data_IF_973134379187
#
_entry.id   IF_973134379187
#
_cell.length_a   1.000
_cell.length_b   1.000
_cell.length_c   1.000
_cell.angle_alpha   90.00
_cell.angle_beta   90.00
_cell.angle_gamma   90.00
#
_symmetry.space_group_name_H-M   'P 1'
#
loop_
_entity.id
_entity.type
_entity.pdbx_description
1 polymer ?
#
# COMPACT_ATOMS: atom_id res chain seq x y z
N UNK A 1 0.70 -9.09 18.72
CA UNK A 1 2.46 -8.86 18.43
C UNK A 1 2.65 -7.53 17.81
N UNK A 2 3.42 -7.19 18.28
CA UNK A 2 3.76 -5.20 17.79
C UNK A 2 4.05 -5.65 15.95
N UNK A 3 3.14 -4.76 15.66
CA UNK A 3 3.88 -4.43 14.01
C UNK A 3 4.47 -3.28 13.92
N UNK A 4 5.76 -2.96 13.37
CA UNK A 4 6.10 -2.02 12.89
C UNK A 4 6.92 -2.14 11.80
N UNK A 5 6.93 -0.64 11.04
CA UNK A 5 7.32 -0.52 9.46
C UNK A 5 8.42 0.04 9.65
N UNK A 6 9.32 -0.97 8.49
CA UNK A 6 10.51 0.02 7.88
C UNK A 6 10.15 1.16 7.67
N UNK A 7 11.63 1.97 7.64
CA UNK A 7 11.31 3.80 6.38
C UNK A 7 11.33 3.45 5.03
N UNK A 8 11.55 1.91 4.35
CA UNK A 8 11.41 1.09 2.84
C UNK A 8 10.03 1.27 3.24
N UNK A 9 9.16 0.38 3.55
CA UNK A 9 8.03 0.07 3.28
C UNK A 9 6.95 1.32 3.46
N UNK A 10 6.83 2.13 4.49
CA UNK A 10 6.33 3.89 4.78
C UNK A 10 6.63 4.45 3.13
N UNK A 11 8.10 4.32 3.15
CA UNK A 11 8.84 4.93 1.40
C UNK A 11 7.73 4.45 -0.15
N UNK A 12 7.42 2.98 0.22
CA UNK A 12 6.93 2.68 -1.36
C UNK A 12 5.62 2.96 -1.11
N UNK A 13 4.43 2.64 -0.10
CA UNK A 13 3.55 3.57 0.06
C UNK A 13 3.39 4.81 0.04
N UNK A 14 4.00 5.64 0.25
CA UNK A 14 4.03 7.15 -0.33
C UNK A 14 4.74 6.95 -1.73
N UNK A 15 5.43 6.59 -2.23
CA UNK A 15 5.56 6.67 -3.93
C UNK A 15 4.33 5.71 -4.54
N UNK A 16 4.10 5.28 -4.05
CA UNK A 16 2.76 4.37 -5.07
C UNK A 16 1.78 5.84 -4.66
N UNK A 17 1.25 6.15 -3.74
CA UNK A 17 0.56 7.41 -3.44
C UNK A 17 0.67 8.59 -4.23
N UNK A 18 2.21 9.07 -4.38
CA UNK A 18 2.77 10.08 -5.27
C UNK A 18 2.36 9.55 -7.21
N UNK A 19 2.68 8.46 -7.17
CA UNK A 19 2.67 8.06 -8.63
C UNK A 19 0.82 8.19 -8.96
N UNK A 20 -0.13 7.80 -8.36
CA UNK A 20 -1.04 7.38 -8.60
C UNK A 20 -1.73 9.11 -8.56
N UNK A 21 -1.50 10.28 -7.61
CA UNK A 21 -1.76 11.37 -7.92
C UNK A 21 -0.95 11.83 -9.29
N UNK A 22 -0.06 11.82 -9.49
CA UNK A 22 0.77 12.10 -10.53
C UNK A 22 -0.15 11.86 -11.93
N UNK A 23 -0.19 10.41 -12.09
CA UNK A 23 -0.79 9.53 -13.33
C UNK A 23 -2.36 10.02 -13.45
N UNK A 24 -3.27 10.62 -12.38
CA UNK A 24 -4.31 11.12 -12.60
C UNK A 24 -4.39 12.68 -12.57
N UNK A 25 -2.91 13.58 -12.15
CA UNK A 25 -2.63 14.81 -12.63
C UNK A 25 -2.39 14.90 -14.42
N UNK A 26 -1.72 14.40 -14.83
CA UNK A 26 -1.27 14.36 -16.33
C UNK A 26 -2.66 14.07 -16.62
N UNK A 27 -3.66 13.37 -16.75
CA UNK A 27 -4.56 13.15 -17.41
C UNK A 27 -5.88 13.84 -17.58
N UNK A 28 -6.03 14.91 -16.58
CA UNK A 28 -6.77 16.04 -15.82
C UNK A 28 -6.38 17.28 -16.39
N UNK A 29 -5.06 17.75 -16.12
CA UNK A 29 -4.19 18.56 -16.31
C UNK A 29 -4.18 19.33 -17.96
N UNK A 30 -5.28 20.20 -18.93
CA UNK A 30 -5.02 20.41 -19.76
C UNK A 30 -6.48 20.31 -20.88
N UNK A 31 -6.97 19.31 -19.68
CA UNK A 31 -8.22 19.51 -20.39
C UNK A 31 -9.68 20.15 -20.55
N UNK A 32 -9.15 21.29 -19.85
CA UNK A 32 -10.09 23.02 -20.04
C UNK A 32 -11.44 22.51 -19.44
N UNK A 33 -11.33 21.19 -18.60
CA UNK A 33 -12.89 20.74 -17.81
C UNK A 33 -13.36 21.80 -16.81
N UNK A 34 -14.89 22.93 -16.68
CA UNK A 34 -15.17 24.03 -15.98
C UNK A 34 -15.08 23.15 -14.30
N UNK A 35 -14.44 22.06 -14.19
CA UNK A 35 -14.38 21.36 -12.53
C UNK A 35 -13.19 20.90 -12.58
N UNK A 36 -12.06 21.15 -13.71
CA UNK A 36 -10.46 20.63 -12.90
C UNK A 36 -10.46 20.63 -11.58
N UNK A 37 -10.47 21.53 -10.86
CA UNK A 37 -10.62 21.92 -9.23
C UNK A 37 -10.95 20.98 -8.18
N UNK A 38 -12.73 20.19 -8.79
CA UNK A 38 -12.99 19.37 -8.16
C UNK A 38 -12.67 17.53 -7.97
N UNK A 39 -12.25 17.67 -9.51
CA UNK A 39 -11.97 16.63 -10.13
C UNK A 39 -10.48 16.79 -9.14
N UNK A 40 -9.55 17.31 -9.08
CA UNK A 40 -7.60 17.13 -8.40
C UNK A 40 -8.36 17.08 -6.88
N UNK A 41 -9.33 17.62 -6.42
CA UNK A 41 -9.53 17.48 -4.96
C UNK A 41 -9.89 15.94 -5.06
N UNK A 42 -10.85 15.54 -5.63
CA UNK A 42 -11.31 14.42 -5.39
C UNK A 42 -10.35 13.02 -5.57
N UNK A 43 -9.41 13.42 -6.35
CA UNK A 43 -8.24 12.31 -6.39
C UNK A 43 -7.28 12.26 -5.55
N UNK A 44 -7.07 13.56 -4.78
CA UNK A 44 -6.14 13.81 -3.46
C UNK A 44 -6.76 13.32 -2.26
N UNK A 45 -8.65 13.29 -2.42
CA UNK A 45 -9.72 12.62 -1.47
C UNK A 45 -9.39 11.14 -1.32
N UNK A 46 -9.52 10.73 -2.83
CA UNK A 46 -9.41 9.57 -2.95
C UNK A 46 -8.02 8.59 -3.26
N UNK A 47 -6.91 9.06 -2.93
CA UNK A 47 -5.18 8.92 -2.85
C UNK A 47 -5.15 8.70 -1.32
N UNK A 48 -5.56 9.37 -0.18
CA UNK A 48 -5.72 9.97 1.13
C UNK A 48 -6.20 8.54 1.72
N UNK A 49 -7.49 8.46 1.44
CA UNK A 49 -8.41 7.18 1.36
C UNK A 49 -7.79 5.53 1.07
N UNK A 50 -7.14 5.77 -0.10
CA UNK A 50 -6.60 4.68 -0.43
C UNK A 50 -5.29 4.12 0.15
N UNK A 51 -4.65 5.04 1.19
CA UNK A 51 -3.33 4.86 1.62
C UNK A 51 -4.18 4.64 3.14
N UNK A 52 -5.13 5.08 3.53
CA UNK A 52 -5.64 4.81 4.78
C UNK A 52 -5.92 3.10 4.77
N UNK A 53 -6.59 2.93 3.64
CA UNK A 53 -7.47 1.63 3.65
C UNK A 53 -6.11 0.51 3.39
N UNK A 54 -4.99 0.74 2.21
CA UNK A 54 -3.95 -0.24 2.50
C UNK A 54 -3.54 -0.13 4.13
N UNK A 55 -3.06 0.75 4.81
CA UNK A 55 -2.71 0.76 6.13
C UNK A 55 -3.34 -0.34 6.80
N UNK A 56 -4.86 0.43 7.21
CA UNK A 56 -5.83 -0.55 7.83
C UNK A 56 -5.46 -1.85 7.47
N UNK A 57 -5.65 -2.25 6.14
CA UNK A 57 -5.59 -4.06 6.27
C UNK A 57 -4.18 -4.19 6.36
N UNK A 58 -3.40 -3.64 6.27
CA UNK A 58 -1.58 -4.15 6.27
C UNK A 58 -2.24 -4.76 8.13
N UNK A 59 -2.60 -3.52 8.97
CA UNK A 59 -2.36 -3.76 10.13
C UNK A 59 -3.90 -4.81 10.95
N UNK A 60 -4.53 -5.09 10.06
CA UNK A 60 -5.59 -6.21 10.65
C UNK A 60 -5.29 -7.43 10.15
N UNK A 61 -3.86 -7.79 8.83
CA UNK A 61 -4.20 -9.15 8.93
C UNK A 61 -2.51 -9.06 9.65
N UNK A 62 -1.71 -8.21 9.89
CA UNK A 62 -0.43 -8.76 10.14
C UNK A 62 -0.18 -8.46 11.59
N UNK A 63 -1.06 -8.05 12.71
CA UNK A 63 -1.29 -7.60 13.81
C UNK A 63 -1.53 -8.67 14.57
N UNK A 64 -2.42 -9.87 13.93
CA UNK A 64 -2.82 -11.56 14.15
C UNK A 64 -1.61 -11.94 14.60
N UNK A 65 -1.55 -13.12 15.93
CA UNK A 65 -0.77 -13.65 16.31
C UNK A 65 -0.72 -14.59 15.37
N UNK A 66 -1.10 -15.32 14.57
CA UNK A 66 -1.20 -15.96 13.39
C UNK A 66 -1.37 -15.36 11.69
N UNK A 67 -0.19 -15.43 10.88
CA UNK A 67 -1.27 -14.95 9.57
C UNK A 67 -1.48 -15.94 8.83
N UNK A 68 -2.59 -15.78 8.30
CA UNK A 68 -3.14 -16.88 7.20
C UNK A 68 -2.51 -16.95 5.55
N UNK A 69 -2.28 -17.74 5.10
CA UNK A 69 -2.28 -17.81 3.70
C UNK A 69 -0.10 -16.92 3.33
N UNK A 70 0.33 -16.88 4.84
CA UNK A 70 1.69 -16.37 4.41
C UNK A 70 2.78 -17.38 3.47
N UNK A 71 2.98 -16.97 2.48
CA UNK A 71 4.35 -17.57 1.93
C UNK A 71 6.01 -17.58 2.79
N UNK A 72 5.94 -18.57 3.36
CA UNK A 72 8.11 -18.46 3.56
C UNK A 72 8.58 -18.30 2.93
N UNK A 73 9.20 -17.04 2.95
CA UNK A 73 10.84 -16.89 1.48
C UNK A 73 11.83 -17.12 2.50
N UNK A 74 13.20 -17.13 1.91
CA UNK A 74 14.73 -17.90 2.37
C UNK A 74 14.77 -16.50 3.70
N UNK A 75 15.70 -17.47 4.44
CA UNK A 75 16.06 -16.71 5.62
C UNK A 75 14.98 -16.06 6.66
N UNK A 76 14.07 -16.59 6.96
CA UNK A 76 13.11 -16.04 7.87
C UNK A 76 12.09 -14.97 7.73
N UNK A 77 12.24 -14.52 6.32
CA UNK A 77 11.21 -13.69 5.50
C UNK A 77 9.64 -14.44 5.13
N UNK A 78 8.89 -13.73 4.87
CA UNK A 78 7.47 -14.02 4.99
C UNK A 78 6.82 -12.83 3.65
N UNK A 79 6.04 -13.76 2.78
CA UNK A 79 4.79 -12.54 1.86
C UNK A 79 3.67 -12.79 2.45
N UNK A 80 2.76 -12.17 2.06
CA UNK A 80 1.41 -11.67 2.41
C UNK A 80 1.07 -11.29 1.53
N UNK A 81 0.17 -11.67 0.93
CA UNK A 81 -0.71 -11.23 -0.03
C UNK A 81 -2.11 -11.11 -0.45
N UNK A 82 -2.76 -9.57 -0.49
CA UNK A 82 -3.81 -9.44 -0.18
C UNK A 82 -4.75 -8.46 -1.25
N UNK A 83 -5.79 -8.15 -1.42
CA UNK A 83 -6.73 -7.06 -1.73
C UNK A 83 -7.22 -5.76 -1.27
N UNK A 84 -6.84 -4.83 -2.05
CA UNK A 84 -7.53 -3.89 -1.28
C UNK A 84 -8.28 -3.10 -2.37
N UNK A 85 -9.42 -2.72 -2.59
CA UNK A 85 -10.48 -2.58 -3.69
C UNK A 85 -9.95 -3.61 -4.83
N UNK A 86 -9.41 -2.61 -6.13
CA UNK A 86 -9.17 -3.62 -6.94
C UNK A 86 -7.90 -3.84 -7.21
N UNK A 87 -6.95 -3.53 -6.29
CA UNK A 87 -5.40 -3.41 -5.98
C UNK A 87 -5.00 -4.92 -5.31
N UNK A 88 -3.84 -5.39 -5.95
CA UNK A 88 -3.22 -6.59 -4.92
C UNK A 88 -2.15 -6.10 -4.01
N UNK A 89 -2.04 -6.22 -2.71
CA UNK A 89 -0.70 -5.69 -2.30
C UNK A 89 -0.33 -7.01 -1.73
N UNK A 90 1.18 -6.90 -1.94
CA UNK A 90 2.15 -7.85 -1.56
C UNK A 90 3.05 -7.40 -0.43
N UNK A 91 2.90 -7.94 0.77
CA UNK A 91 3.88 -7.47 1.80
C UNK A 91 5.21 -8.52 2.28
N UNK A 92 6.09 -7.66 2.38
CA UNK A 92 7.22 -8.83 2.95
C UNK A 92 6.92 -7.78 4.31
N UNK A 93 7.31 -8.83 5.25
CA UNK A 93 7.58 -9.14 6.79
C UNK A 93 8.69 -10.13 7.30
N UNK A 94 9.36 -9.85 8.20
CA UNK A 94 10.03 -10.60 9.37
C UNK A 94 9.99 -10.45 10.33
N UNK A 95 9.94 -11.67 11.16
CA UNK A 95 9.30 -11.87 12.81
C UNK A 95 10.90 -11.85 13.47
N UNK A 96 10.79 -11.08 14.76
CA UNK A 96 11.61 -11.47 15.85
C UNK A 96 10.67 -11.32 16.86
N UNK A 97 10.91 -12.85 17.21
CA UNK A 97 9.81 -13.49 17.99
C UNK A 97 10.39 -13.69 19.60
N UNK A 98 11.62 -13.28 19.70
CA UNK A 98 12.51 -12.77 20.70
C UNK A 98 11.80 -11.27 21.48
N UNK A 99 11.54 -10.23 20.75
CA UNK A 99 10.54 -9.49 21.04
C UNK A 99 9.51 -9.01 21.03
N UNK A 100 9.04 -9.91 20.21
CA UNK A 100 7.53 -9.93 19.94
C UNK A 100 7.35 -8.93 18.77
N UNK A 101 7.94 -8.72 18.32
CA UNK A 101 7.90 -7.75 17.18
C UNK A 101 7.49 -8.36 15.61
N UNK A 102 7.10 -8.39 14.99
CA UNK A 102 7.06 -7.86 13.46
C UNK A 102 7.29 -7.12 12.75
N UNK A 103 7.91 -7.33 11.92
CA UNK A 103 9.00 -5.93 10.75
C UNK A 103 8.30 -5.89 9.50
N UNK A 104 7.57 -5.21 9.43
CA UNK A 104 7.09 -4.55 7.81
C UNK A 104 8.30 -4.41 6.90
N UNK A 105 9.16 -4.81 6.11
CA UNK A 105 10.15 -4.99 5.36
C UNK A 105 10.29 -4.24 3.93
N UNK A 106 9.14 -4.59 3.14
CA UNK A 106 8.75 -3.64 1.79
C UNK A 106 7.12 -4.06 1.49
N UNK A 107 6.83 -3.11 0.84
CA UNK A 107 5.33 -3.54 0.37
C UNK A 107 5.01 -3.03 -1.37
N UNK A 108 5.23 -4.21 -1.77
CA UNK A 108 4.71 -4.02 -3.60
C UNK A 108 3.06 -3.61 -3.79
N UNK A 109 2.82 -2.78 -4.57
CA UNK A 109 1.34 -2.57 -4.66
C UNK A 109 1.63 -2.47 -6.23
N UNK A 110 0.18 -3.49 -6.85
CA UNK A 110 0.08 -3.95 -8.22
C UNK A 110 -0.28 -2.91 -9.19
N UNK A 111 0.27 -1.70 -9.91
CA UNK A 111 -0.27 -0.78 -10.68
C UNK A 111 -0.78 -1.31 -11.57
N UNK A 112 -1.97 -1.11 -11.74
CA UNK A 112 -3.00 -0.99 -12.80
C UNK A 112 -2.75 -0.31 -13.97
N UNK A 113 -1.72 -0.48 -15.26
CA UNK A 113 -1.57 0.28 -16.00
C UNK A 113 -2.76 0.95 -16.42
N UNK A 114 -2.55 2.09 -16.19
CA UNK A 114 -4.11 3.26 -17.08
C UNK A 114 -4.06 2.70 -18.38
N UNK A 115 -3.97 1.39 -18.72
CA UNK A 115 -4.16 1.26 -20.57
C UNK A 115 -5.89 2.25 -20.52
N UNK A 116 -5.66 1.97 -21.92
CA UNK A 116 -6.51 2.80 -23.23
C UNK A 116 -6.81 2.51 -24.09
#
# INVERSE_FOLDING_TARGET
MELRFRESALADVRSFVFHYEEAFLELYSDTGLWSEDTILESVRSNAKQLFTDIYGAIEEHLERRVVLGRKTKRAAWYEFSFRVGSRLVIVHYSENRKHNIRWVESIAIDRKPIIF
#
